data_IF_868500796990
#
_entry.id   IF_868500796990
#
_cell.length_a   1.000
_cell.length_b   1.000
_cell.length_c   1.000
_cell.angle_alpha   90.00
_cell.angle_beta   90.00
_cell.angle_gamma   90.00
#
_symmetry.space_group_name_H-M   'P 1'
#
loop_
_entity.id
_entity.type
_entity.pdbx_description
1 polymer ?
#
# COMPACT_ATOMS: atom_id res chain seq x y z
N UNK A 1 -14.09 -4.27 8.54
CA UNK A 1 -12.86 -3.59 7.68
C UNK A 1 -12.17 -5.25 7.43
N UNK A 2 -11.40 -5.27 6.25
CA UNK A 2 -10.33 -6.10 6.64
C UNK A 2 -9.05 -5.44 6.40
N UNK A 3 -8.29 -5.43 7.24
CA UNK A 3 -6.62 -5.27 7.47
C UNK A 3 -5.44 -6.32 7.51
N UNK A 4 -4.79 -6.30 7.14
CA UNK A 4 -3.25 -6.96 6.75
C UNK A 4 -2.19 -6.00 7.04
N UNK A 5 -2.00 -5.50 8.25
CA UNK A 5 -0.36 -4.93 8.54
C UNK A 5 0.34 -5.36 9.21
N UNK A 6 1.94 -5.18 8.24
CA UNK A 6 2.98 -6.11 8.29
C UNK A 6 3.95 -5.32 8.75
N UNK A 7 4.85 -5.64 9.65
CA UNK A 7 5.89 -4.75 10.01
C UNK A 7 6.84 -4.19 8.99
N UNK A 8 7.38 -5.61 8.41
CA UNK A 8 8.67 -5.49 7.85
C UNK A 8 8.01 -6.35 6.30
N UNK A 9 8.31 -6.11 4.83
CA UNK A 9 8.13 -6.69 3.70
C UNK A 9 8.95 -7.79 3.31
N UNK A 10 9.98 -8.05 4.46
CA UNK A 10 11.20 -9.43 4.02
C UNK A 10 11.56 -9.77 5.53
N UNK A 11 11.79 -11.16 5.76
CA UNK A 11 12.59 -11.80 6.95
C UNK A 11 13.85 -11.69 6.56
N UNK A 12 15.03 -12.14 6.88
CA UNK A 12 16.25 -12.45 6.64
C UNK A 12 16.17 -14.24 6.29
N UNK A 13 16.97 -14.28 5.13
CA UNK A 13 17.08 -15.44 4.36
C UNK A 13 15.46 -15.72 3.61
N UNK A 14 14.53 -14.70 3.47
CA UNK A 14 13.36 -14.89 2.69
C UNK A 14 13.56 -13.88 1.76
N UNK A 15 12.92 -14.45 0.39
CA UNK A 15 12.20 -12.96 -1.00
C UNK A 15 11.25 -12.36 -0.34
N UNK A 16 10.96 -11.79 -0.83
CA UNK A 16 10.23 -10.16 -0.91
C UNK A 16 8.95 -10.79 -0.58
N UNK A 17 7.98 -10.50 0.62
CA UNK A 17 6.74 -11.28 0.78
C UNK A 17 6.61 -12.32 0.78
N UNK A 18 7.67 -13.11 0.98
CA UNK A 18 7.33 -14.87 1.24
C UNK A 18 6.90 -15.30 2.65
N UNK A 19 7.53 -14.78 3.65
CA UNK A 19 7.03 -14.82 5.04
C UNK A 19 5.88 -14.83 5.63
N UNK A 20 5.29 -14.15 4.62
CA UNK A 20 3.73 -13.90 5.02
C UNK A 20 2.65 -13.96 3.47
N UNK A 21 3.33 -15.32 2.40
CA UNK A 21 2.01 -15.27 1.38
C UNK A 21 0.91 -16.06 1.70
N UNK A 22 1.28 -17.25 2.98
CA UNK A 22 -0.32 -17.97 3.24
C UNK A 22 -0.96 -16.57 3.58
N UNK A 23 -1.12 -15.63 4.51
CA UNK A 23 -2.01 -14.58 4.89
C UNK A 23 -2.06 -13.23 3.59
N UNK A 24 -1.26 -13.34 2.99
CA UNK A 24 -1.68 -12.68 1.60
C UNK A 24 -2.74 -13.52 0.63
N UNK A 25 -2.44 -14.91 0.76
CA UNK A 25 -3.41 -15.75 -0.12
C UNK A 25 -4.86 -15.41 0.44
N UNK A 26 -5.03 -15.92 2.03
CA UNK A 26 -6.10 -15.38 2.80
C UNK A 26 -6.55 -14.12 2.66
N UNK A 27 -6.68 -13.15 3.00
CA UNK A 27 -6.52 -12.00 3.32
C UNK A 27 -7.10 -11.20 1.43
N UNK A 28 -6.48 -11.79 0.56
CA UNK A 28 -6.99 -11.19 -0.96
C UNK A 28 -7.83 -12.52 -1.61
N UNK A 29 -8.39 -13.33 -0.71
CA UNK A 29 -8.97 -14.59 -1.16
C UNK A 29 -10.48 -13.67 -1.97
N UNK A 30 -10.85 -14.32 -3.27
CA UNK A 30 -12.25 -13.63 -4.18
C UNK A 30 -11.55 -12.30 -4.55
N UNK A 31 -10.32 -11.49 -4.60
CA UNK A 31 -9.96 -10.24 -4.80
C UNK A 31 -8.96 -10.89 -6.44
N UNK A 32 -9.31 -10.69 -7.13
CA UNK A 32 -8.71 -10.77 -8.69
C UNK A 32 -7.74 -9.62 -8.66
N UNK A 33 -7.78 -8.15 -8.20
CA UNK A 33 -6.96 -7.30 -8.78
C UNK A 33 -6.51 -6.32 -7.48
N UNK A 34 -5.42 -6.35 -7.33
CA UNK A 34 -4.91 -5.30 -6.15
C UNK A 34 -4.03 -3.80 -6.39
N UNK A 35 -4.67 -3.10 -6.18
CA UNK A 35 -4.40 -1.22 -6.20
C UNK A 35 -3.18 -1.26 -5.23
N UNK A 36 -2.24 -0.85 -6.23
CA UNK A 36 -0.68 -0.62 -5.34
C UNK A 36 -0.14 0.90 -5.36
N UNK A 37 -0.22 1.35 -3.90
CA UNK A 37 0.50 2.82 -3.57
C UNK A 37 1.83 2.77 -3.28
N UNK A 38 2.78 2.91 -4.30
CA UNK A 38 4.17 2.79 -4.31
C UNK A 38 5.06 4.64 -3.45
N UNK A 39 4.11 5.38 -3.00
CA UNK A 39 4.34 6.60 -2.70
C UNK A 39 5.90 6.60 -1.57
N UNK A 40 5.70 5.81 -0.94
CA UNK A 40 6.47 5.96 -0.04
C UNK A 40 7.96 5.77 -0.82
N UNK A 41 8.15 4.97 -1.66
CA UNK A 41 9.25 5.05 -2.72
C UNK A 41 9.56 5.93 -3.49
N UNK A 42 11.03 6.25 -3.93
CA UNK A 42 11.66 7.48 -4.54
C UNK A 42 11.31 6.98 -5.59
N UNK A 43 12.01 5.43 -6.18
CA UNK A 43 11.90 5.19 -7.58
C UNK A 43 10.74 3.95 -7.65
N UNK A 44 9.11 4.43 -8.21
CA UNK A 44 8.02 3.96 -8.03
C UNK A 44 7.62 2.87 -9.56
N UNK A 45 8.27 3.19 -10.55
CA UNK A 45 7.85 2.27 -11.67
C UNK A 45 8.87 0.85 -10.89
N UNK A 46 9.67 0.97 -10.62
CA UNK A 46 10.99 0.20 -10.27
C UNK A 46 9.97 -0.96 -9.08
N UNK A 47 9.07 -0.04 -8.47
CA UNK A 47 8.45 -0.80 -6.93
C UNK A 47 7.58 -1.27 -7.60
N UNK A 48 6.55 -1.06 -8.27
CA UNK A 48 5.59 -1.13 -9.36
C UNK A 48 5.97 -2.65 -9.87
N UNK A 49 6.47 -2.85 -10.53
CA UNK A 49 7.29 -3.87 -11.33
C UNK A 49 7.10 -5.06 -10.34
N UNK A 50 8.11 -4.75 -8.92
CA UNK A 50 8.81 -5.92 -7.97
C UNK A 50 7.46 -6.26 -7.66
N UNK A 51 6.00 -5.65 -7.15
CA UNK A 51 4.92 -5.96 -6.76
C UNK A 51 4.41 -6.09 -7.96
N UNK A 52 4.15 -6.40 -8.69
CA UNK A 52 3.65 -6.78 -9.78
C UNK A 52 3.74 -8.07 -10.35
N UNK A 53 5.47 -7.79 -10.18
CA UNK A 53 6.07 -9.84 -10.10
C UNK A 53 5.78 -10.98 -8.75
N UNK A 54 5.92 -10.19 -7.88
CA UNK A 54 5.69 -10.60 -6.65
C UNK A 54 3.56 -10.95 -6.52
N UNK A 55 3.00 -10.60 -6.88
CA UNK A 55 1.08 -10.77 -6.93
C UNK A 55 1.03 -11.48 -8.05
N UNK A 56 1.63 -11.69 -9.38
CA UNK A 56 1.14 -12.33 -10.06
C UNK A 56 1.77 -13.90 -9.74
N UNK A 57 2.35 -13.57 -9.20
CA UNK A 57 3.01 -15.37 -9.06
C UNK A 57 2.06 -15.84 -7.03
N UNK A 58 1.15 -15.08 -6.71
CA UNK A 58 0.02 -15.24 -6.11
C UNK A 58 -1.19 -15.45 -6.90
N UNK A 59 -1.47 -15.51 -8.28
CA UNK A 59 -2.67 -15.29 -9.46
C UNK A 59 -3.40 -13.67 -9.06
N UNK A 60 -2.59 -12.99 -8.21
CA UNK A 60 -3.48 -11.60 -8.42
C UNK A 60 -2.57 -10.32 -9.58
N UNK A 61 -3.69 -9.62 -10.06
CA UNK A 61 -3.23 -8.62 -10.98
C UNK A 61 -3.36 -7.28 -10.06
N UNK A 62 -2.04 -6.21 -10.66
CA UNK A 62 -1.88 -5.56 -10.37
C UNK A 62 -1.88 -4.54 -11.25
N UNK A 63 -1.72 -2.89 -10.67
CA UNK A 63 -2.27 -1.79 -11.09
C UNK A 63 -1.59 -0.83 -10.37
N UNK A 64 -0.82 -0.55 -10.36
CA UNK A 64 0.20 1.10 -9.75
C UNK A 64 -0.43 2.57 -10.04
N UNK A 65 -1.16 2.78 -8.67
CA UNK A 65 -1.63 4.22 -8.65
C UNK A 65 -1.05 5.06 -9.54
N UNK A 66 0.06 5.27 -9.18
CA UNK A 66 0.91 7.02 -9.91
C UNK A 66 0.98 6.23 -11.50
N UNK A 67 0.66 5.54 -12.10
CA UNK A 67 0.69 5.04 -13.51
C UNK A 67 -0.63 5.42 -14.21
N UNK A 68 -1.41 6.22 -13.71
CA UNK A 68 -2.79 6.55 -14.05
C UNK A 68 -2.85 7.85 -13.92
N UNK A 69 -3.96 8.79 -15.14
CA UNK A 69 -4.14 10.31 -14.82
C UNK A 69 -5.06 10.72 -14.13
N UNK A 70 -5.90 10.16 -13.01
CA UNK A 70 -6.62 9.87 -12.12
C UNK A 70 -6.81 8.87 -11.21
N UNK A 71 -5.88 9.55 -10.56
CA UNK A 71 -5.71 8.20 -8.95
C UNK A 71 -6.63 7.87 -7.91
N UNK A 72 -7.70 8.86 -7.95
CA UNK A 72 -8.74 9.08 -7.06
C UNK A 72 -9.63 8.12 -7.69
N UNK A 73 -10.41 7.85 -9.20
CA UNK A 73 -11.10 7.08 -10.33
C UNK A 73 -10.29 5.68 -9.67
N UNK A 74 -9.07 5.31 -10.18
CA UNK A 74 -8.55 4.26 -9.86
C UNK A 74 -8.96 3.40 -8.06
N UNK A 75 -8.67 4.36 -7.30
CA UNK A 75 -8.77 4.01 -6.02
C UNK A 75 -10.65 3.81 -5.56
N UNK A 76 -11.98 4.83 -6.27
CA UNK A 76 -13.03 4.01 -6.47
C UNK A 76 -13.61 2.72 -7.19
N UNK A 77 -12.07 2.74 -8.15
CA UNK A 77 -12.65 1.19 -8.80
C UNK A 77 -11.62 -0.22 -7.97
N UNK A 78 -10.87 -0.03 -7.22
CA UNK A 78 -9.90 -0.87 -6.88
C UNK A 78 -10.61 -1.88 -5.89
N UNK A 79 -10.45 -2.67 -5.88
CA UNK A 79 -11.07 -4.27 -5.01
C UNK A 79 -10.30 -4.04 -3.75
N UNK A 80 -9.14 -4.04 -3.85
CA UNK A 80 -8.35 -4.16 -2.76
C UNK A 80 -7.11 -3.49 -3.03
N UNK A 81 -6.70 -2.93 -1.40
CA UNK A 81 -5.43 -2.08 -1.74
C UNK A 81 -4.16 -2.81 -0.93
N UNK A 82 -3.02 -2.46 -1.60
CA UNK A 82 -1.75 -2.83 -1.31
C UNK A 82 -1.27 -1.43 -0.81
N UNK A 83 -0.46 -1.16 0.03
CA UNK A 83 0.15 0.47 0.32
C UNK A 83 2.14 -0.16 1.01
N UNK A 84 3.10 0.20 0.10
CA UNK A 84 3.94 -0.18 0.44
C UNK A 84 5.19 0.72 0.81
N UNK A 85 5.78 -0.31 1.53
CA UNK A 85 7.09 0.48 2.62
C UNK A 85 8.02 1.36 2.33
N UNK A 86 8.91 2.01 2.72
CA UNK A 86 9.81 3.40 2.19
C UNK A 86 9.91 4.39 3.37
N UNK A 87 9.69 5.70 2.93
CA UNK A 87 9.51 6.76 3.85
C UNK A 87 7.96 7.03 4.09
N UNK A 88 7.32 7.37 5.52
CA UNK A 88 6.07 7.29 6.02
C UNK A 88 5.75 9.09 5.76
N UNK A 89 6.53 9.91 5.71
CA UNK A 89 6.38 11.18 5.54
C UNK A 89 6.27 11.46 4.06
N UNK A 90 6.93 11.28 3.33
CA UNK A 90 6.80 11.11 2.11
C UNK A 90 5.37 10.02 0.89
N UNK A 91 5.16 9.23 2.03
CA UNK A 91 4.10 8.81 1.44
C UNK A 91 2.63 9.39 2.45
N UNK A 92 2.64 9.67 3.06
CA UNK A 92 1.94 11.15 3.66
C UNK A 92 1.61 12.08 2.97
N UNK A 93 2.37 12.35 2.16
CA UNK A 93 2.15 14.01 2.01
C UNK A 93 2.06 13.98 0.65
N UNK A 94 2.64 12.35 -0.27
CA UNK A 94 2.12 11.87 -1.91
C UNK A 94 0.20 12.03 -1.53
N UNK A 95 0.08 10.96 -0.58
CA UNK A 95 -1.57 10.52 -0.21
C UNK A 95 -2.54 12.57 -0.41
N UNK A 96 -2.23 12.83 0.65
CA UNK A 96 -2.68 14.54 0.51
C UNK A 96 -2.54 15.12 -0.75
N UNK A 97 -1.39 15.19 -1.36
CA UNK A 97 -1.18 15.59 -2.38
C UNK A 97 -2.63 15.64 -3.65
N UNK A 98 -2.25 14.06 -3.71
CA UNK A 98 -3.20 13.20 -4.62
C UNK A 98 -4.81 12.87 -4.15
N UNK A 99 -4.87 13.79 -3.07
CA UNK A 99 -6.45 13.60 -2.49
C UNK A 99 -7.07 11.84 -2.04
N UNK A 100 -6.08 11.42 -1.36
CA UNK A 100 -6.42 9.89 -1.89
C UNK A 100 -7.03 9.06 -0.14
N UNK A 101 -6.09 9.61 0.67
CA UNK A 101 -6.48 8.88 2.04
C UNK A 101 -8.16 9.04 2.52
N UNK A 102 -9.02 9.92 2.20
CA UNK A 102 -10.12 9.90 1.80
C UNK A 102 -11.41 8.82 1.64
N UNK A 103 -10.70 9.07 0.35
CA UNK A 103 -11.03 7.80 -0.85
C UNK A 103 -10.73 6.48 -0.40
N UNK A 104 -9.45 6.08 0.11
CA UNK A 104 -9.02 4.83 0.09
C UNK A 104 -9.63 4.29 1.58
N UNK A 105 -9.74 5.44 2.67
CA UNK A 105 -10.48 5.09 3.83
C UNK A 105 -11.67 4.53 3.88
N UNK A 106 -12.81 5.57 2.83
CA UNK A 106 -14.22 5.12 2.52
C UNK A 106 -14.29 3.51 1.92
N UNK A 107 -13.20 3.21 0.90
CA UNK A 107 -13.80 1.76 0.55
C UNK A 107 -13.37 0.64 1.30
N UNK A 108 -11.87 0.93 2.32
CA UNK A 108 -11.78 0.29 3.13
C UNK A 108 -13.20 0.05 4.14
N UNK A 109 -13.39 1.12 4.69
CA UNK A 109 -14.81 1.22 5.53
C UNK A 109 -16.09 0.16 4.94
N UNK A 110 -16.21 0.27 3.64
CA UNK A 110 -16.63 -0.64 3.28
C UNK A 110 -16.55 -1.75 2.71
N UNK A 111 -15.79 -2.20 2.88
CA UNK A 111 -15.10 -3.75 3.05
C UNK A 111 -13.82 -4.02 1.71
N UNK A 112 -13.50 -3.32 1.25
CA UNK A 112 -12.24 -3.58 0.62
C UNK A 112 -10.99 -3.82 1.57
N UNK A 113 -10.50 -5.04 1.09
CA UNK A 113 -9.19 -5.38 2.03
C UNK A 113 -8.22 -4.09 1.90
N UNK A 114 -7.70 -3.96 2.98
CA UNK A 114 -6.34 -3.13 2.71
C UNK A 114 -5.04 -4.24 3.51
N UNK A 115 -3.83 -4.00 2.73
CA UNK A 115 -2.64 -4.91 3.07
C UNK A 115 -1.69 -3.29 3.46
N UNK A 116 -0.76 -3.22 4.42
CA UNK A 116 0.29 -2.11 4.36
C UNK A 116 1.44 -2.93 4.84
N UNK A 117 2.18 -2.36 4.75
CA UNK A 117 3.96 -3.24 4.84
C UNK A 117 4.60 -1.62 5.73
N UNK A 118 5.67 -1.86 6.59
CA UNK A 118 6.20 -0.66 7.40
C UNK A 118 5.17 0.66 7.50
N UNK A 119 6.07 1.48 6.55
CA UNK A 119 5.08 2.94 6.18
C UNK A 119 3.96 2.72 5.96
N UNK A 120 2.90 1.67 4.82
CA UNK A 120 1.47 1.30 4.43
C UNK A 120 1.39 1.22 5.96
N UNK A 121 1.34 0.66 6.88
CA UNK A 121 1.03 0.08 8.37
C UNK A 121 0.64 1.48 9.41
N UNK A 122 1.67 2.24 8.93
CA UNK A 122 1.50 3.64 10.10
C UNK A 122 0.13 4.27 9.50
N UNK A 123 0.26 4.76 7.65
CA UNK A 123 -0.98 5.11 7.43
C UNK A 123 -2.29 4.71 7.85
N UNK A 124 -2.48 3.39 8.00
CA UNK A 124 -3.59 2.85 8.67
C UNK A 124 -4.02 3.26 9.93
N UNK A 125 -2.84 3.72 11.27
CA UNK A 125 -3.59 4.03 11.81
C UNK A 125 -4.32 5.41 12.01
N UNK A 126 -4.06 6.14 13.25
CA UNK A 126 -4.80 7.84 13.39
C UNK A 126 -3.98 8.52 13.18
N UNK A 127 -2.74 8.47 13.30
CA UNK A 127 -1.59 9.46 13.33
C UNK A 127 -0.28 8.73 12.68
N UNK A 128 0.37 9.05 11.80
CA UNK A 128 2.13 9.00 11.54
C UNK A 128 3.17 9.01 12.80
N UNK A 129 2.90 9.47 14.07
CA UNK A 129 3.44 9.86 14.81
C UNK A 129 4.39 9.03 16.00
N UNK A 130 4.20 7.72 15.57
CA UNK A 130 4.98 6.25 15.87
C UNK A 130 6.13 5.74 14.66
N UNK A 131 5.64 6.61 13.77
CA UNK A 131 7.01 5.99 12.31
C UNK A 131 8.40 6.31 13.29
N UNK A 132 8.95 5.51 12.27
CA UNK A 132 10.68 5.87 12.91
C UNK A 132 11.43 6.32 11.94
N UNK A 133 10.81 7.01 10.92
CA UNK A 133 11.71 7.30 9.77
C UNK A 133 11.51 8.95 9.77
N UNK A 134 12.89 9.48 9.15
CA UNK A 134 13.26 10.55 9.17
C UNK A 134 12.17 11.77 7.99
N UNK A 135 12.13 12.87 9.06
CA UNK A 135 10.94 13.86 8.28
C UNK A 135 11.27 14.42 6.82
N UNK A 136 11.66 13.80 5.81
CA UNK A 136 12.50 14.19 4.60
C UNK A 136 11.41 15.12 3.75
N UNK A 137 10.53 15.46 3.86
CA UNK A 137 9.27 15.87 3.65
C UNK A 137 8.26 16.57 4.44
N UNK A 138 7.19 17.80 4.41
CA UNK A 138 6.60 17.83 5.46
C UNK A 138 5.10 17.56 4.57
N UNK A 139 4.33 16.75 5.47
CA UNK A 139 2.73 16.30 4.90
C UNK A 139 1.86 17.46 5.73
N UNK A 140 0.69 17.99 4.96
CA UNK A 140 -0.06 18.64 5.88
C UNK A 140 -0.79 18.52 7.41
N UNK A 141 -0.99 17.47 7.35
CA UNK A 141 -1.19 16.83 8.89
C UNK A 141 -0.26 15.32 9.16
N UNK A 142 -0.72 15.36 10.49
CA UNK A 142 0.35 14.25 11.19
C UNK A 142 -0.35 12.72 11.88
#
# INVERSE_FOLDING_TARGET
>A
MRLLLLSSSKVHGSGYLDHCEDFIRDHFSGVDRVLFVPYAAHDRDRYADQVRSRFAALGLETDSVHEGDDPVAAVERAQAFFVGGGNTFRLLAELYNNRLLEPIRQKVATGAPYMGSSAGTNIACPTVRTTNDMPIVYPPSL
#
